data_IF_929834299754
#
_entry.id   IF_929834299754
#
_cell.length_a   1.000
_cell.length_b   1.000
_cell.length_c   1.000
_cell.angle_alpha   90.00
_cell.angle_beta   90.00
_cell.angle_gamma   90.00
#
_symmetry.space_group_name_H-M   'P 1'
#
loop_
_entity.id
_entity.type
_entity.pdbx_description
1 polymer ?
#
# COMPACT_ATOMS: atom_id res chain seq x y z
N UNK A 1 4.28 16.77 -69.13
CA UNK A 1 4.50 17.73 -67.89
C UNK A 1 3.62 17.96 -66.93
N UNK A 2 1.94 18.12 -67.19
CA UNK A 2 1.40 18.24 -66.23
C UNK A 2 1.11 16.70 -64.72
N UNK A 3 1.39 15.56 -65.32
CA UNK A 3 1.16 14.51 -64.97
C UNK A 3 2.25 14.19 -63.43
N UNK A 4 3.75 14.58 -63.86
CA UNK A 4 4.47 14.26 -63.18
C UNK A 4 4.92 15.49 -61.72
N UNK A 5 3.72 16.43 -61.73
CA UNK A 5 3.34 17.57 -60.89
C UNK A 5 2.26 17.29 -60.06
N UNK A 6 1.63 16.64 -60.14
CA UNK A 6 0.33 16.00 -59.69
C UNK A 6 1.22 14.81 -59.01
N UNK A 7 1.92 13.96 -59.36
CA UNK A 7 2.16 12.71 -58.19
C UNK A 7 3.74 13.22 -57.61
N UNK A 8 4.22 14.39 -57.46
CA UNK A 8 4.96 14.74 -56.51
C UNK A 8 3.82 15.15 -55.40
N UNK A 9 3.14 16.35 -55.96
CA UNK A 9 2.48 16.63 -54.69
C UNK A 9 1.18 15.88 -54.06
N UNK A 10 1.05 14.46 -54.88
CA UNK A 10 0.36 13.23 -53.89
C UNK A 10 1.87 12.57 -53.03
N UNK A 11 2.98 12.59 -53.19
CA UNK A 11 4.12 12.02 -52.78
C UNK A 11 4.02 12.61 -51.60
N UNK A 12 4.08 14.07 -51.62
CA UNK A 12 4.60 14.90 -50.32
C UNK A 12 3.08 15.18 -49.41
N UNK A 13 2.13 14.68 -49.97
CA UNK A 13 0.64 14.37 -49.03
C UNK A 13 0.83 13.77 -48.19
N UNK A 14 1.16 12.06 -49.09
CA UNK A 14 1.50 10.72 -48.67
C UNK A 14 2.77 10.60 -47.03
N UNK A 15 4.02 11.73 -47.35
CA UNK A 15 5.04 11.43 -46.75
C UNK A 15 4.31 12.34 -45.66
N UNK A 16 4.19 13.66 -45.34
CA UNK A 16 3.53 13.85 -44.71
C UNK A 16 2.22 13.57 -43.26
N UNK A 17 1.03 12.89 -44.47
CA UNK A 17 0.32 12.08 -43.61
C UNK A 17 1.31 11.04 -42.91
N UNK A 18 1.79 9.97 -43.64
CA UNK A 18 2.44 9.41 -42.44
C UNK A 18 3.49 9.30 -41.82
N UNK A 19 3.93 10.90 -41.55
CA UNK A 19 4.90 11.85 -40.51
C UNK A 19 3.83 11.67 -39.47
N UNK A 20 2.89 12.46 -39.57
CA UNK A 20 1.96 12.75 -38.76
C UNK A 20 1.50 11.58 -38.03
N UNK A 21 0.94 10.10 -38.79
CA UNK A 21 0.18 8.96 -38.55
C UNK A 21 1.45 8.41 -37.33
N UNK A 22 2.75 8.34 -37.83
CA UNK A 22 3.99 7.85 -37.15
C UNK A 22 3.85 8.57 -35.46
N UNK A 23 3.98 10.31 -35.24
CA UNK A 23 3.87 10.86 -34.27
C UNK A 23 2.62 10.30 -33.89
N UNK A 24 1.04 10.18 -34.17
CA UNK A 24 0.16 9.66 -33.31
C UNK A 24 0.27 8.25 -32.62
N UNK A 25 0.83 7.68 -33.81
CA UNK A 25 1.13 6.34 -32.74
C UNK A 25 1.74 6.49 -31.62
N UNK A 26 3.02 7.26 -31.61
CA UNK A 26 3.65 7.18 -30.89
C UNK A 26 3.44 7.54 -29.86
N UNK A 27 2.40 8.68 -29.65
CA UNK A 27 1.66 9.31 -28.73
C UNK A 27 0.68 8.57 -28.27
N UNK A 28 0.24 7.87 -28.84
CA UNK A 28 -0.88 6.67 -28.14
C UNK A 28 -0.16 5.79 -27.43
N UNK A 29 1.20 5.42 -27.66
CA UNK A 29 1.30 3.97 -27.47
C UNK A 29 1.63 4.75 -25.77
N UNK A 30 2.53 5.99 -25.79
CA UNK A 30 2.66 6.46 -24.64
C UNK A 30 1.41 6.66 -23.76
N UNK A 31 0.74 7.02 -24.17
CA UNK A 31 -0.76 7.36 -23.27
C UNK A 31 -1.55 5.96 -23.05
N UNK A 32 -1.22 4.77 -23.65
CA UNK A 32 -1.56 3.78 -23.38
C UNK A 32 -1.11 2.98 -22.33
N UNK A 33 0.53 3.15 -22.14
CA UNK A 33 1.31 3.09 -20.90
C UNK A 33 1.08 3.62 -19.92
N UNK A 34 0.92 5.21 -20.16
CA UNK A 34 0.61 5.87 -18.97
C UNK A 34 -1.07 5.57 -18.43
N UNK A 35 -1.81 5.54 -18.83
CA UNK A 35 -3.17 4.93 -18.52
C UNK A 35 -3.28 3.01 -17.23
N UNK A 36 -2.12 2.57 -18.43
CA UNK A 36 -1.65 1.12 -17.56
C UNK A 36 -0.99 1.75 -16.28
N UNK A 37 0.16 2.36 -16.17
CA UNK A 37 0.64 2.33 -14.95
C UNK A 37 -0.02 3.20 -13.97
N UNK A 38 -1.11 4.04 -14.40
CA UNK A 38 -2.05 4.70 -13.11
C UNK A 38 -3.29 4.13 -12.71
N UNK A 39 -3.34 2.77 -13.80
CA UNK A 39 -4.42 1.80 -13.48
C UNK A 39 -3.67 0.59 -12.32
N UNK A 40 -2.54 0.49 -12.89
CA UNK A 40 -1.81 -0.58 -11.94
C UNK A 40 -1.70 -0.04 -10.39
N UNK A 41 -1.45 1.36 -10.16
CA UNK A 41 -1.29 1.76 -9.47
C UNK A 41 -2.26 2.19 -8.42
N UNK A 42 -3.56 2.06 -8.89
CA UNK A 42 -4.72 2.40 -8.29
C UNK A 42 -5.25 1.06 -7.62
N UNK A 43 -4.77 -0.29 -8.24
CA UNK A 43 -4.81 -1.18 -7.17
C UNK A 43 -3.78 -1.62 -6.51
N UNK A 44 -3.02 -1.05 -5.77
CA UNK A 44 -1.81 -1.31 -4.59
C UNK A 44 -2.75 -0.92 -3.37
N UNK A 45 -3.16 -1.63 -2.74
CA UNK A 45 -3.70 -1.41 -1.02
C UNK A 45 -2.57 -0.20 -0.35
N UNK A 46 -3.48 0.12 0.12
CA UNK A 46 -2.88 1.42 0.80
C UNK A 46 -3.29 1.57 2.55
N UNK A 47 -2.49 0.86 2.89
CA UNK A 47 -2.58 0.56 4.92
C UNK A 47 -2.25 1.90 5.63
N UNK A 48 -2.90 1.68 6.69
CA UNK A 48 -2.51 2.73 7.39
C UNK A 48 -2.97 1.74 9.20
N UNK A 49 -2.03 2.27 9.99
CA UNK A 49 -2.53 1.59 11.29
C UNK A 49 -3.68 2.73 11.90
N UNK A 50 -4.74 2.75 11.79
CA UNK A 50 -6.03 3.28 12.48
C UNK A 50 -6.01 3.32 14.15
N UNK A 51 -6.04 2.21 14.78
CA UNK A 51 -5.71 2.20 16.43
C UNK A 51 -4.85 1.46 16.95
N UNK A 52 -4.13 2.00 17.88
CA UNK A 52 -3.33 1.16 18.86
C UNK A 52 -4.05 0.89 20.19
N UNK A 53 -4.12 0.27 20.65
CA UNK A 53 -4.19 -0.27 22.24
C UNK A 53 -3.56 -0.84 22.92
N UNK A 54 -3.04 -0.53 24.14
CA UNK A 54 -2.24 -1.58 25.08
C UNK A 54 -3.24 -2.57 25.74
N UNK A 55 -2.94 -3.62 26.04
CA UNK A 55 -3.57 -4.51 26.82
C UNK A 55 -2.70 -4.81 28.11
N UNK A 56 -3.44 -4.97 29.31
CA UNK A 56 -2.37 -4.84 30.67
C UNK A 56 -0.66 -5.87 30.24
N UNK A 57 0.23 -4.19 30.87
CA UNK A 57 1.22 -4.90 30.59
C UNK A 57 2.39 -5.39 29.76
N UNK A 58 1.55 -6.73 28.75
CA UNK A 58 2.36 -7.18 27.75
C UNK A 58 1.83 -7.50 26.62
N UNK A 59 1.27 -6.77 26.29
CA UNK A 59 0.56 -7.08 24.51
C UNK A 59 -0.15 -5.44 24.06
N UNK A 60 0.01 -5.45 23.09
CA UNK A 60 -0.72 -4.43 22.35
C UNK A 60 -1.59 -5.03 20.89
N UNK A 61 -2.59 -4.31 20.84
CA UNK A 61 -3.24 -4.17 19.84
C UNK A 61 -3.02 -3.43 18.58
N UNK A 62 -2.69 -3.77 17.28
CA UNK A 62 -2.48 -2.82 16.02
C UNK A 62 -3.67 -3.14 15.37
N UNK A 63 -4.52 -2.10 15.04
CA UNK A 63 -5.83 -2.09 14.17
C UNK A 63 -4.61 -1.56 12.54
N UNK A 64 -5.13 -2.42 11.05
CA UNK A 64 -4.42 -2.43 10.55
C UNK A 64 -5.69 -1.88 9.27
N UNK A 65 -5.55 -0.74 8.84
CA UNK A 65 -7.09 -0.68 7.73
C UNK A 65 -6.37 -0.34 6.12
N UNK A 66 -7.20 -0.66 5.54
CA UNK A 66 -6.82 -0.54 3.73
C UNK A 66 -7.99 0.65 3.72
N UNK A 67 -6.72 1.97 3.85
CA UNK A 67 -7.70 3.45 3.46
C UNK A 67 -8.52 3.41 2.18
N UNK A 68 -7.71 2.85 1.02
CA UNK A 68 -8.08 2.99 -0.49
C UNK A 68 -9.44 1.91 -0.30
N UNK A 69 -9.62 1.13 -0.07
CA UNK A 69 -10.67 -0.12 0.05
C UNK A 69 -10.22 -1.31 -1.23
N UNK A 70 -9.11 -1.07 -1.47
CA UNK A 70 -8.40 -1.76 -2.66
C UNK A 70 -8.55 -3.76 -2.20
N UNK A 71 -9.28 -4.33 -2.88
CA UNK A 71 -8.95 -6.38 -2.79
C UNK A 71 -7.42 -6.28 -2.94
N UNK A 72 -7.53 -6.77 -1.38
CA UNK A 72 -6.00 -7.60 -1.49
C UNK A 72 -5.95 -8.52 -0.66
N UNK A 73 -5.14 -9.16 -0.34
CA UNK A 73 -4.82 -10.68 0.30
C UNK A 73 -3.53 -10.44 1.21
N UNK A 74 -3.83 -10.94 2.63
CA UNK A 74 -2.37 -10.91 3.25
C UNK A 74 -2.26 -12.35 3.49
N UNK A 75 -0.52 -12.31 2.98
CA UNK A 75 0.07 -13.81 3.25
C UNK A 75 0.54 -14.19 4.14
N UNK A 76 0.86 -13.37 4.67
CA UNK A 76 2.35 -13.14 5.93
C UNK A 76 2.25 -12.19 6.70
N UNK A 77 2.53 -12.54 8.06
CA UNK A 77 2.83 -11.30 8.72
C UNK A 77 4.12 -11.22 9.15
N UNK A 78 5.33 -10.67 9.35
CA UNK A 78 6.22 -10.99 9.78
C UNK A 78 7.09 -9.48 10.62
N UNK A 79 7.48 -9.70 11.78
CA UNK A 79 8.13 -8.79 12.54
C UNK A 79 9.79 -8.99 12.71
N UNK A 80 10.15 -8.09 12.93
CA UNK A 80 11.78 -7.90 12.55
C UNK A 80 12.89 -8.26 13.83
N UNK A 81 12.08 -8.54 15.19
CA UNK A 81 13.06 -8.87 16.11
C UNK A 81 12.49 -9.90 16.76
N UNK A 82 13.55 -10.46 17.32
CA UNK A 82 13.05 -12.21 18.26
C UNK A 82 12.75 -11.58 19.09
N UNK A 83 12.91 -10.38 19.75
CA UNK A 83 12.59 -9.77 21.14
C UNK A 83 10.56 -9.50 20.75
N UNK A 84 10.16 -9.63 20.21
CA UNK A 84 8.72 -9.47 19.97
C UNK A 84 8.79 -10.50 19.06
N UNK A 85 6.67 -10.66 19.52
CA UNK A 85 6.36 -12.03 18.82
C UNK A 85 4.89 -11.65 18.43
N UNK A 86 4.53 -11.69 17.48
CA UNK A 86 3.12 -11.78 17.09
C UNK A 86 2.49 -13.12 17.21
N UNK A 87 0.68 -12.69 18.49
CA UNK A 87 0.63 -14.12 19.31
C UNK A 87 -0.58 -14.09 17.79
N UNK A 88 -1.24 -13.43 18.15
CA UNK A 88 -2.59 -13.84 16.53
C UNK A 88 -2.83 -12.46 16.21
N UNK A 89 -2.97 -12.73 14.52
CA UNK A 89 -3.87 -11.56 13.91
C UNK A 89 -5.12 -12.43 13.38
N UNK A 90 -6.32 -11.72 12.61
CA UNK A 90 -7.20 -11.96 11.91
C UNK A 90 -8.23 -10.71 11.48
N UNK A 91 -8.38 -10.79 10.37
CA UNK A 91 -9.37 -9.68 9.79
C UNK A 91 -10.65 -9.85 10.81
N UNK A 92 -11.36 -8.36 11.28
CA UNK A 92 -12.51 -8.01 12.03
C UNK A 92 -12.49 -6.78 12.25
N UNK A 93 -14.11 -6.83 12.46
CA UNK A 93 -15.14 -4.76 12.93
C UNK A 93 -14.02 -5.10 14.69
N UNK A 94 -13.50 -3.82 14.88
CA UNK A 94 -13.28 -3.58 16.54
C UNK A 94 -13.95 -2.33 16.84
N UNK A 95 -14.87 -2.04 17.48
CA UNK A 95 -15.60 -1.23 18.65
C UNK A 95 -15.14 -0.84 19.54
N UNK A 96 -14.06 0.66 19.28
CA UNK A 96 -14.34 1.47 20.83
C UNK A 96 -14.61 2.23 21.06
N UNK A 97 -14.72 2.39 22.19
CA UNK A 97 -15.02 4.10 22.92
C UNK A 97 -14.00 4.89 22.69
N UNK A 98 -13.93 6.00 22.29
CA UNK A 98 -12.64 6.97 22.32
C UNK A 98 -13.49 8.45 22.58
N UNK A 99 -12.72 8.85 24.12
CA UNK A 99 -12.71 10.23 24.40
C UNK A 99 -14.79 10.06 24.37
N UNK A 100 -15.69 8.80 24.98
CA UNK A 100 -16.70 8.90 24.90
C UNK A 100 -17.04 8.54 23.78
N UNK A 101 -17.13 8.62 22.80
CA UNK A 101 -17.25 8.29 21.37
C UNK A 101 -17.48 6.98 20.76
N UNK A 102 -18.22 6.23 19.99
CA UNK A 102 -17.85 4.95 19.82
C UNK A 102 -17.65 5.32 18.25
N UNK A 103 -16.50 4.62 18.04
CA UNK A 103 -15.98 4.31 16.88
C UNK A 103 -15.69 3.00 16.77
N UNK A 104 -15.79 2.53 15.05
CA UNK A 104 -15.72 1.10 14.88
C UNK A 104 -14.44 1.09 13.52
N UNK A 105 -13.90 0.29 13.51
CA UNK A 105 -12.68 0.00 12.86
C UNK A 105 -12.42 -0.94 12.58
N UNK A 106 -12.25 -1.41 11.14
CA UNK A 106 -12.40 -2.27 10.30
C UNK A 106 -11.45 -2.57 9.25
N UNK A 107 -10.57 -3.74 9.63
CA UNK A 107 -9.21 -4.16 9.39
C UNK A 107 -8.64 -5.31 9.92
N UNK A 108 -7.51 -5.69 9.88
CA UNK A 108 -6.56 -6.94 9.89
C UNK A 108 -5.99 -6.05 11.50
N UNK A 109 -6.49 -7.04 12.24
CA UNK A 109 -6.49 -6.54 13.98
C UNK A 109 -4.75 -7.69 14.51
N UNK A 110 -4.10 -7.27 14.74
CA UNK A 110 -2.82 -7.83 15.40
C UNK A 110 -2.12 -7.35 16.67
N UNK A 111 -2.07 -8.74 17.40
CA UNK A 111 -1.45 -8.43 18.73
C UNK A 111 -0.12 -8.84 18.96
N UNK A 112 0.52 -7.50 19.44
CA UNK A 112 1.95 -8.03 19.73
C UNK A 112 2.68 -7.58 20.81
N UNK A 113 3.47 -8.93 21.20
CA UNK A 113 3.59 -9.10 22.93
C UNK A 113 5.12 -8.71 22.82
N UNK A 114 5.90 -8.17 23.74
CA UNK A 114 7.31 -8.72 23.90
C UNK A 114 7.55 -9.51 24.87
N UNK A 115 8.78 -10.24 23.95
CA UNK A 115 9.35 -11.87 24.93
C UNK A 115 9.69 -11.15 26.43
N UNK A 116 10.69 -10.42 26.55
CA UNK A 116 11.33 -9.50 27.38
C UNK A 116 10.59 -8.12 28.02
N UNK A 117 10.60 -7.86 29.33
CA UNK A 117 10.02 -6.72 29.20
C UNK A 117 11.08 -5.41 29.32
N UNK A 118 12.13 -5.83 28.97
CA UNK A 118 13.03 -4.75 28.19
C UNK A 118 12.75 -3.71 27.27
N UNK A 119 13.42 -2.50 26.86
CA UNK A 119 13.42 -2.06 25.35
C UNK A 119 13.31 -2.54 24.73
N UNK A 120 12.77 -2.73 23.15
CA UNK A 120 12.91 -3.43 21.88
C UNK A 120 11.89 -2.68 21.15
N UNK A 121 12.66 -2.94 19.89
CA UNK A 121 12.05 -1.92 18.92
C UNK A 121 12.14 -3.23 17.53
N UNK A 122 11.21 -3.17 16.69
CA UNK A 122 10.98 -3.85 15.50
C UNK A 122 9.96 -3.18 14.64
N UNK A 123 10.46 -3.78 13.22
CA UNK A 123 8.98 -3.30 12.14
C UNK A 123 8.28 -4.37 12.02
N UNK A 124 6.98 -4.26 11.92
CA UNK A 124 6.23 -4.75 11.39
C UNK A 124 6.01 -4.84 9.90
N UNK A 125 6.08 -5.95 9.37
CA UNK A 125 6.47 -6.37 7.82
C UNK A 125 5.42 -7.15 7.09
N UNK A 126 3.88 -6.76 6.30
CA UNK A 126 2.86 -7.37 5.79
C UNK A 126 3.34 -7.44 4.45
N UNK A 127 3.39 -9.01 3.82
CA UNK A 127 3.58 -9.14 2.67
C UNK A 127 2.08 -10.01 2.17
N UNK A 128 1.67 -9.75 0.83
CA UNK A 128 0.40 -10.02 0.07
C UNK A 128 0.21 -9.78 -1.26
N UNK A 129 -1.13 -10.03 -1.60
CA UNK A 129 -1.03 -9.85 -3.05
C UNK A 129 -2.45 -8.73 -3.45
N UNK A 130 -1.75 -7.71 -4.23
CA UNK A 130 -3.08 -7.26 -4.52
C UNK A 130 -3.90 -7.39 -5.48
N UNK A 131 -5.02 -6.89 -6.34
CA UNK A 131 -6.40 -7.43 -6.69
C UNK A 131 -5.79 -7.81 -8.41
N UNK A 132 -4.79 -7.44 -8.71
CA UNK A 132 -3.85 -8.18 -10.16
C UNK A 132 -2.88 -8.78 -9.78
N UNK A 133 -3.02 -9.29 -8.21
CA UNK A 133 -2.50 -10.68 -8.23
C UNK A 133 -0.32 -10.15 -8.09
N UNK A 134 -0.22 -9.16 -8.07
CA UNK A 134 1.01 -8.41 -7.87
C UNK A 134 1.66 -8.79 -6.12
N UNK A 135 2.52 -8.69 -5.99
CA UNK A 135 2.94 -9.06 -4.37
C UNK A 135 3.45 -7.66 -3.99
N UNK A 136 3.03 -7.73 -2.89
CA UNK A 136 3.41 -6.21 -2.15
C UNK A 136 4.24 -6.67 -0.62
N UNK A 137 4.69 -6.05 0.00
CA UNK A 137 5.84 -5.84 1.20
C UNK A 137 5.36 -4.61 1.67
N UNK A 138 5.18 -4.52 3.07
CA UNK A 138 4.40 -3.07 3.37
C UNK A 138 4.86 -2.86 4.45
N UNK A 139 5.82 -2.05 5.29
CA UNK A 139 6.50 -1.98 6.66
C UNK A 139 6.18 -0.43 7.49
N UNK A 140 5.59 -0.99 8.93
CA UNK A 140 5.17 0.15 9.56
C UNK A 140 7.09 0.56 10.01
N UNK A 141 6.56 1.98 10.58
CA UNK A 141 7.86 2.45 11.12
C UNK A 141 8.37 2.02 12.70
N UNK A 142 9.24 1.90 13.07
CA UNK A 142 10.12 1.02 14.12
C UNK A 142 8.57 0.95 15.48
N UNK A 143 8.01 -0.13 15.90
CA UNK A 143 7.27 -0.16 16.91
C UNK A 143 8.17 -0.29 18.28
N UNK A 144 8.34 0.71 19.34
CA UNK A 144 9.20 1.10 20.27
C UNK A 144 8.18 0.74 21.75
N UNK A 145 9.06 -0.60 22.21
CA UNK A 145 7.97 -0.95 23.58
C UNK A 145 9.45 -0.70 24.60
N UNK A 146 8.48 -0.68 25.58
CA UNK A 146 9.44 -0.32 26.73
C UNK A 146 8.55 -0.71 28.24
N UNK A 147 9.32 -1.57 29.09
CA UNK A 147 8.77 -2.25 30.12
C UNK A 147 7.47 -2.70 29.77
N UNK A 148 7.21 -3.48 28.39
CA UNK A 148 6.02 -4.09 27.88
C UNK A 148 4.83 -3.37 27.24
N UNK A 149 5.00 -1.80 27.68
CA UNK A 149 4.30 -0.98 27.28
C UNK A 149 4.84 -0.36 25.68
N UNK A 150 3.37 -0.33 24.53
CA UNK A 150 4.37 0.27 23.24
C UNK A 150 4.09 2.29 23.75
N UNK A 151 5.55 2.72 23.50
CA UNK A 151 5.92 3.60 23.05
C UNK A 151 4.81 5.28 23.01
N UNK A 152 5.14 4.69 21.14
CA UNK A 152 5.00 5.43 20.23
C UNK A 152 3.26 5.27 19.63
N UNK A 153 2.71 4.50 19.86
CA UNK A 153 1.26 4.54 19.54
C UNK A 153 0.87 5.20 19.00
N UNK A 154 0.57 6.56 19.88
CA UNK A 154 0.11 7.63 18.92
C UNK A 154 0.60 8.28 17.71
N UNK A 155 2.27 8.44 16.98
CA UNK A 155 2.63 8.45 16.42
C UNK A 155 2.44 7.26 15.20
N UNK A 156 2.04 5.99 15.76
CA UNK A 156 1.83 5.19 15.11
C UNK A 156 0.30 5.10 13.99
N UNK A 157 -0.15 5.50 15.13
CA UNK A 157 -1.92 5.65 14.62
C UNK A 157 -2.33 6.38 13.39
N UNK A 158 -1.23 7.54 13.25
CA UNK A 158 -0.88 8.62 11.88
C UNK A 158 0.02 8.18 10.84
N UNK A 159 0.54 6.33 11.03
CA UNK A 159 1.68 5.74 9.92
C UNK A 159 0.89 5.11 8.78
N UNK A 160 1.34 5.49 8.05
CA UNK A 160 0.92 4.89 6.72
C UNK A 160 2.17 4.03 5.96
N UNK A 161 1.42 2.68 5.97
CA UNK A 161 2.40 1.63 5.45
C UNK A 161 2.79 1.65 4.24
N UNK A 162 4.26 1.70 3.86
CA UNK A 162 4.82 2.21 2.40
C UNK A 162 5.15 0.74 1.73
N UNK A 163 4.81 0.44 0.17
CA UNK A 163 5.38 -0.84 -0.50
C UNK A 163 6.59 -0.02 -0.29
N UNK A 164 7.76 -1.05 -0.10
CA UNK A 164 9.36 -0.67 -0.47
C UNK A 164 9.63 -0.83 -1.86
#
# INVERSE_FOLDING_TARGET
MNSDYIQLAIAVVAVVAAVIATVNTTLIKKQINLQKDQWEFSQIPIFKISYTKGISNSASWLVIENSNSVFHQIDQIIISSDDLVIEKYWNNFVHVVIEGEPREFHGLLIMIRPVNKLFCEAVLQIRGKDSLGNEFVANTIPLKFNQGILKNGIELTNTYLRKL
#
